data_IF_742034475167
#
_entry.id   IF_742034475167
#
_cell.length_a   1.000
_cell.length_b   1.000
_cell.length_c   1.000
_cell.angle_alpha   90.00
_cell.angle_beta   90.00
_cell.angle_gamma   90.00
#
_symmetry.space_group_name_H-M   'P 1'
#
loop_
_entity.id
_entity.type
_entity.pdbx_description
1 polymer ?
#
# COMPACT_ATOMS: atom_id res chain seq x y z
N UNK A 1 -5.60 10.77 -8.37
CA UNK A 1 -5.82 9.95 -6.62
C UNK A 1 -4.46 11.26 -6.43
N UNK A 2 -4.84 12.22 -5.61
CA UNK A 2 -4.21 12.96 -4.88
C UNK A 2 -3.19 12.27 -3.50
N UNK A 3 -2.27 13.16 -3.45
CA UNK A 3 -1.05 12.39 -2.75
C UNK A 3 -1.70 12.77 -1.18
N UNK A 4 -2.30 13.29 -0.69
CA UNK A 4 -3.08 13.01 0.45
C UNK A 4 -4.23 11.94 0.67
N UNK A 5 -5.06 11.71 -0.18
CA UNK A 5 -6.01 10.81 -0.64
C UNK A 5 -5.32 9.28 -0.46
N UNK A 6 -3.88 9.35 -1.09
CA UNK A 6 -3.16 8.10 -1.54
C UNK A 6 -2.41 7.95 0.18
N UNK A 7 -1.59 9.09 1.00
CA UNK A 7 -1.29 8.45 1.90
C UNK A 7 -2.41 8.37 3.04
N UNK A 8 -3.47 8.50 3.26
CA UNK A 8 -4.32 8.19 3.99
C UNK A 8 -4.96 6.43 3.75
N UNK A 9 -5.15 6.67 2.57
CA UNK A 9 -5.91 5.37 1.86
C UNK A 9 -4.46 4.20 2.29
N UNK A 10 -3.49 4.37 1.99
CA UNK A 10 -1.91 3.71 2.38
C UNK A 10 -1.71 3.43 3.90
N UNK A 11 -2.25 4.69 4.50
CA UNK A 11 -1.88 4.51 6.45
C UNK A 11 -2.97 3.94 6.81
N UNK A 12 -4.15 3.76 6.10
CA UNK A 12 -5.12 2.76 6.89
C UNK A 12 -5.00 1.61 6.48
N UNK A 13 -4.22 0.98 5.34
CA UNK A 13 -3.79 -0.31 5.06
C UNK A 13 -2.75 -0.85 5.78
N UNK A 14 -1.83 -0.05 5.57
CA UNK A 14 -0.55 -0.60 6.70
C UNK A 14 -0.94 -0.60 7.97
N UNK A 15 -1.91 0.09 8.65
CA UNK A 15 -2.03 0.07 10.03
C UNK A 15 -2.99 -1.34 10.07
N UNK A 16 -3.91 -2.03 9.86
CA UNK A 16 -4.36 -3.24 9.12
C UNK A 16 -3.36 -4.03 9.11
N UNK A 17 -2.18 -3.56 8.15
CA UNK A 17 -1.16 -4.38 8.58
C UNK A 17 -0.40 -5.09 9.45
N UNK A 18 -0.01 -3.88 10.12
CA UNK A 18 0.97 -3.93 11.55
C UNK A 18 -0.30 -4.68 12.54
N UNK A 19 -1.19 -4.47 12.70
CA UNK A 19 -2.41 -4.87 13.79
C UNK A 19 -2.21 -6.39 14.04
N UNK A 20 -2.38 -6.72 12.28
CA UNK A 20 -2.59 -8.30 12.30
C UNK A 20 -1.14 -8.81 12.25
N UNK A 21 -0.16 -7.87 12.05
CA UNK A 21 1.26 -8.63 12.23
C UNK A 21 1.47 -9.10 14.02
N UNK A 22 0.87 -8.05 14.43
CA UNK A 22 1.21 -8.01 16.37
C UNK A 22 0.14 -9.34 16.89
N UNK A 23 -0.98 -9.17 16.35
CA UNK A 23 -1.88 -10.51 16.56
C UNK A 23 -1.50 -11.67 15.61
N UNK A 24 0.01 -11.74 15.50
CA UNK A 24 0.55 -12.92 14.72
C UNK A 24 0.23 -13.59 13.60
N UNK A 25 -0.78 -12.55 12.90
CA UNK A 25 -1.08 -13.18 11.39
C UNK A 25 -0.55 -12.81 10.27
N UNK A 26 0.85 -11.93 10.72
CA UNK A 26 1.67 -11.65 9.55
C UNK A 26 2.04 -12.45 8.33
N UNK A 27 1.83 -13.97 8.58
CA UNK A 27 2.39 -14.36 7.57
C UNK A 27 1.18 -15.25 6.69
N UNK A 28 -0.29 -14.89 6.78
CA UNK A 28 -1.26 -14.76 6.31
C UNK A 28 -1.61 -13.76 5.76
N UNK A 29 -2.26 -14.73 4.67
CA UNK A 29 -2.60 -13.79 3.33
C UNK A 29 -3.22 -12.17 3.69
N UNK A 30 -3.66 -11.19 2.90
CA UNK A 30 -4.32 -10.46 3.21
C UNK A 30 -5.59 -10.67 2.29
N UNK A 31 -6.75 -10.39 3.05
CA UNK A 31 -8.43 -10.37 2.12
C UNK A 31 -8.19 -9.94 1.04
N UNK A 32 -9.11 -9.87 -0.11
CA UNK A 32 -9.17 -9.71 -1.17
C UNK A 32 -9.20 -8.13 -1.65
N UNK A 33 -10.45 -7.82 -0.58
CA UNK A 33 -10.27 -6.03 -0.67
C UNK A 33 -9.27 -5.24 -0.42
N UNK A 34 -8.46 -5.64 0.70
CA UNK A 34 -7.02 -5.59 1.15
C UNK A 34 -5.65 -5.57 -0.42
N UNK A 35 -5.99 -6.57 -1.43
CA UNK A 35 -4.80 -6.62 -2.16
C UNK A 35 -5.59 -5.91 -3.42
N UNK A 36 -6.80 -5.69 -2.98
CA UNK A 36 -7.63 -4.85 -4.41
C UNK A 36 -7.02 -3.39 -3.98
N UNK A 37 -6.83 -3.25 -2.48
CA UNK A 37 -6.61 -2.04 -1.85
C UNK A 37 -4.91 -1.27 -2.43
N UNK A 38 -4.26 -2.26 -2.14
CA UNK A 38 -2.99 -2.07 -2.55
C UNK A 38 -2.49 -2.44 -4.10
N UNK A 39 -3.23 -2.73 -4.40
CA UNK A 39 -2.96 -2.97 -6.50
C UNK A 39 -3.65 -1.34 -6.77
N UNK A 40 -4.56 -0.84 -6.16
CA UNK A 40 -4.29 0.19 -6.57
C UNK A 40 -3.82 1.46 -5.68
N UNK A 41 -3.21 1.37 -5.20
CA UNK A 41 -2.08 2.42 -4.33
C UNK A 41 -0.97 1.88 -5.33
N UNK A 42 -0.47 0.58 -5.60
CA UNK A 42 0.86 0.44 -6.34
C UNK A 42 0.22 1.22 -8.03
N UNK A 43 -0.41 1.24 -8.45
CA UNK A 43 -1.49 1.98 -9.54
C UNK A 43 -1.68 2.89 -9.83
N UNK A 44 -1.72 3.81 -8.85
CA UNK A 44 -1.39 5.46 -8.45
C UNK A 44 -0.15 5.34 -8.53
N UNK A 45 0.81 5.22 -8.16
CA UNK A 45 2.04 5.36 -8.18
C UNK A 45 2.82 4.92 -9.47
N UNK A 46 2.17 4.60 -10.43
CA UNK A 46 2.98 4.20 -11.53
C UNK A 46 3.73 2.66 -11.56
N UNK A 47 3.08 1.78 -10.13
CA UNK A 47 3.18 0.48 -10.91
C UNK A 47 1.70 -0.20 -10.73
N UNK A 48 2.44 -1.47 -12.33
CA UNK A 48 1.00 -2.09 -12.62
C UNK A 48 2.03 -3.31 -12.43
N UNK A 49 1.57 -4.16 -10.93
CA UNK A 49 1.87 -5.43 -10.71
C UNK A 49 0.94 -6.40 -10.68
N UNK A 50 -0.28 -5.72 -10.67
CA UNK A 50 -1.83 -6.95 -10.95
C UNK A 50 -2.15 -6.75 -9.36
N UNK A 51 -3.63 -7.62 -8.90
CA UNK A 51 -3.98 -8.16 -7.63
C UNK A 51 -2.91 -9.23 -7.39
N UNK A 52 -2.65 -9.23 -6.53
CA UNK A 52 -1.85 -10.13 -5.49
C UNK A 52 -1.64 -10.29 -4.53
N UNK A 53 -2.80 -11.48 -3.83
CA UNK A 53 -2.89 -11.71 -2.19
C UNK A 53 -1.66 -12.12 -1.60
N UNK A 54 -0.66 -11.18 -1.30
CA UNK A 54 0.35 -11.44 -0.21
C UNK A 54 0.56 -11.38 1.33
N UNK A 55 0.67 -11.67 1.84
CA UNK A 55 0.88 -11.67 3.38
C UNK A 55 0.73 -10.13 3.61
N UNK A 56 0.30 -10.29 5.17
CA UNK A 56 0.51 -8.71 6.02
C UNK A 56 1.80 -8.27 5.62
N UNK A 57 2.64 -9.19 6.38
CA UNK A 57 4.22 -8.86 6.11
C UNK A 57 4.44 -8.20 4.95
N UNK A 58 4.45 -8.83 3.87
CA UNK A 58 4.85 -8.32 2.62
C UNK A 58 4.06 -7.09 1.95
N UNK A 59 2.67 -7.08 2.42
CA UNK A 59 1.92 -6.13 2.14
C UNK A 59 2.51 -4.87 2.78
N UNK A 60 2.94 -4.79 4.46
CA UNK A 60 3.46 -3.94 5.18
C UNK A 60 4.68 -3.46 4.16
N UNK A 61 6.19 -4.17 4.39
CA UNK A 61 6.97 -3.73 3.49
C UNK A 61 6.85 -3.04 2.45
N UNK A 62 5.56 -3.16 1.44
CA UNK A 62 5.70 -2.96 0.21
C UNK A 62 4.61 -1.41 0.23
N UNK A 63 4.05 -1.36 1.10
CA UNK A 63 3.40 0.23 1.87
C UNK A 63 4.68 0.71 2.55
N UNK A 64 5.50 0.40 3.41
CA UNK A 64 6.87 0.79 3.32
C UNK A 64 7.60 1.83 2.51
N UNK A 65 7.93 0.63 1.27
CA UNK A 65 8.47 1.21 0.42
C UNK A 65 7.88 2.34 -0.59
N UNK A 66 6.75 2.23 -0.59
CA UNK A 66 5.49 3.02 -1.63
C UNK A 66 5.65 4.11 -0.52
N UNK A 67 5.44 4.27 0.55
CA UNK A 67 5.54 5.85 1.50
C UNK A 67 6.78 6.28 0.97
N UNK A 68 8.04 5.56 0.94
CA UNK A 68 9.52 6.59 1.25
C UNK A 68 9.43 7.25 -0.38
N UNK A 69 9.07 6.64 -1.51
CA UNK A 69 8.92 6.97 -2.57
C UNK A 69 8.30 7.87 -2.94
N UNK A 70 6.75 7.73 -1.82
CA UNK A 70 5.96 8.93 -2.49
C UNK A 70 6.06 9.98 -1.28
N UNK A 71 7.01 10.30 -0.13
CA UNK A 71 7.55 11.34 0.55
C UNK A 71 9.00 11.74 -0.37
N UNK A 72 10.19 11.35 -1.25
CA UNK A 72 10.90 11.40 -1.95
C UNK A 72 10.33 12.16 -3.11
N UNK A 73 9.22 12.14 -3.50
CA UNK A 73 8.83 12.71 -4.65
C UNK A 73 8.97 12.36 -6.11
N UNK A 74 9.58 11.14 -5.88
CA UNK A 74 10.47 10.00 -7.12
C UNK A 74 9.28 9.39 -8.07
N UNK A 75 7.77 9.66 -7.91
CA UNK A 75 6.64 9.19 -8.95
C UNK A 75 6.44 9.79 -10.31
N UNK A 76 6.33 8.90 -11.26
CA UNK A 76 5.79 8.96 -12.54
C UNK A 76 4.73 8.00 -12.96
N UNK A 77 3.22 8.24 -13.35
CA UNK A 77 2.79 9.40 -13.69
C UNK A 77 1.66 9.51 -12.93
N UNK A 78 1.28 10.67 -12.22
CA UNK A 78 1.06 11.66 -11.18
C UNK A 78 -0.01 11.66 -10.34
N UNK A 79 0.18 11.51 -9.18
CA UNK A 79 -0.64 11.69 -7.79
C UNK A 79 -0.65 13.24 -7.97
N UNK A 80 -1.85 14.01 -8.16
CA UNK A 80 -2.17 15.13 -8.14
C UNK A 80 -1.75 15.98 -6.90
N UNK A 81 -1.26 17.02 -7.16
CA UNK A 81 -1.30 17.67 -5.92
C UNK A 81 -2.41 18.14 -5.31
N UNK A 82 -2.87 17.98 -3.76
CA UNK A 82 -4.19 18.23 -3.69
C UNK A 82 -4.49 17.67 -2.54
#
# INVERSE_FOLDING_TARGET
MTVSAWISKASKLHKTCVEEQQAGNGSTKITMLQATTLNELQHAIGSNHGIKQVTYNEARLNLDEMFVMVKAGQKTPPLTTG
#
